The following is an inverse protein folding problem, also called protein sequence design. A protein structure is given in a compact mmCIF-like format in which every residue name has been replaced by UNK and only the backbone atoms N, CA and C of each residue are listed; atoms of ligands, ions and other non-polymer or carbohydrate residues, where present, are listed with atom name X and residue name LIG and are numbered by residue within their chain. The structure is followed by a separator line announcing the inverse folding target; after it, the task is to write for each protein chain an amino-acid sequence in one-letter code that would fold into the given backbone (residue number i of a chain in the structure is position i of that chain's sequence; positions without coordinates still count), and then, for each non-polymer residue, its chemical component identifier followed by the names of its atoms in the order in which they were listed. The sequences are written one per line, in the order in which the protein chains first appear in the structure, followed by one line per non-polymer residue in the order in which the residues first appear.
data_IF_691341814283
#
_entry.id   IF_691341814283
#
_cell.length_a   1.000
_cell.length_b   1.000
_cell.length_c   1.000
_cell.angle_alpha   90.00
_cell.angle_beta   90.00
_cell.angle_gamma   90.00
#
_symmetry.space_group_name_H-M   'P 1'
#
loop_
_entity.id
_entity.type
_entity.pdbx_description
1 polymer ?
#
# COMPACT_ATOMS: atom_id res chain seq x y z
N UNK A 1 6.28 1.76 18.75
CA UNK A 1 6.08 2.14 17.55
C UNK A 1 5.04 3.30 17.57
N UNK A 2 5.11 3.99 17.01
CA UNK A 2 4.86 5.56 16.94
C UNK A 2 3.98 5.78 16.09
N UNK A 3 3.44 5.00 14.93
CA UNK A 3 2.89 5.51 14.01
C UNK A 3 1.44 5.73 14.16
N UNK A 4 0.66 7.14 14.52
CA UNK A 4 -0.48 7.36 14.69
C UNK A 4 -1.62 7.11 14.57
N UNK A 5 -1.67 6.47 12.98
CA UNK A 5 -2.83 5.35 12.06
C UNK A 5 -2.86 4.06 13.10
N UNK A 6 -1.82 3.33 13.96
CA UNK A 6 -2.29 2.32 14.45
C UNK A 6 -2.30 2.56 15.92
N UNK A 7 -3.75 2.18 16.24
CA UNK A 7 -4.37 2.32 18.04
C UNK A 7 -3.88 1.02 18.50
N UNK A 8 -4.38 -0.13 17.70
CA UNK A 8 -4.01 -1.62 18.21
C UNK A 8 -3.41 -2.22 17.96
N UNK A 9 -1.95 -2.60 17.52
CA UNK A 9 -0.94 -3.23 16.79
C UNK A 9 -1.26 -4.44 16.33
N UNK A 10 -1.64 -5.43 17.50
CA UNK A 10 -1.99 -7.24 16.64
C UNK A 10 -3.25 -7.18 16.23
N UNK A 11 -4.51 -5.92 16.81
CA UNK A 11 -6.03 -5.93 15.78
C UNK A 11 -5.58 -5.79 14.80
N UNK A 12 -4.81 -4.37 14.43
CA UNK A 12 -3.89 -3.76 13.14
C UNK A 12 -3.12 -4.74 12.27
N UNK A 13 -2.24 -5.55 12.57
CA UNK A 13 -2.04 -6.99 12.11
C UNK A 13 -2.72 -8.01 11.56
N UNK A 14 -3.43 -8.56 12.46
CA UNK A 14 -4.51 -9.86 12.00
C UNK A 14 -5.19 -9.18 10.73
N UNK A 15 -5.47 -7.90 10.53
CA UNK A 15 -6.11 -7.14 9.42
C UNK A 15 -6.01 -7.56 7.81
N UNK A 16 -4.56 -7.74 7.82
CA UNK A 16 -3.81 -7.87 6.80
C UNK A 16 -4.12 -9.53 6.30
N UNK A 17 -4.55 -9.74 4.84
CA UNK A 17 -4.60 -11.32 4.51
C UNK A 17 -3.56 -11.01 3.11
N UNK A 18 -3.67 -9.50 2.34
CA UNK A 18 -2.76 -10.31 1.08
C UNK A 18 -1.39 -9.28 1.50
N UNK A 19 -0.79 -10.01 0.50
CA UNK A 19 0.51 -9.38 0.53
C UNK A 19 1.57 -9.99 -0.64
N UNK A 20 2.31 -8.90 -1.18
CA UNK A 20 3.55 -9.69 -2.02
C UNK A 20 5.07 -9.58 -1.71
N UNK A 21 6.01 -10.50 -2.14
CA UNK A 21 7.11 -10.34 -1.97
C UNK A 21 8.27 -9.70 -2.50
N UNK A 22 9.42 -9.52 -2.06
CA UNK A 22 10.20 -8.36 -2.42
C UNK A 22 11.59 -8.63 -2.19
N UNK A 23 12.27 -8.61 -2.84
CA UNK A 23 14.02 -9.04 -2.25
C UNK A 23 14.86 -7.81 -2.80
N UNK A 24 15.41 -7.29 -1.58
CA UNK A 24 16.33 -6.01 -1.51
C UNK A 24 17.52 -6.17 -2.10
N UNK A 25 17.26 -5.24 -3.45
CA UNK A 25 18.61 -5.92 -4.73
C UNK A 25 19.81 -4.17 -3.84
N UNK A 26 20.85 -4.47 -4.36
CA UNK A 26 22.72 -3.89 -3.89
C UNK A 26 21.91 -2.30 -4.14
N UNK A 27 21.20 -2.19 -5.77
CA UNK A 27 21.12 -0.64 -5.84
C UNK A 27 20.04 -0.13 -5.06
N UNK A 28 19.01 -0.69 -3.94
CA UNK A 28 18.21 -0.30 -2.91
C UNK A 28 18.88 -0.14 -1.95
N UNK A 29 20.07 -0.04 -1.57
CA UNK A 29 20.88 0.28 -0.75
C UNK A 29 21.76 1.55 -0.76
N UNK A 30 21.76 1.83 0.66
CA UNK A 30 22.49 3.42 0.83
C UNK A 30 24.22 3.25 1.26
N UNK A 31 24.97 4.26 1.42
CA UNK A 31 26.03 4.31 1.71
C UNK A 31 26.84 3.03 3.10
N UNK A 32 25.61 2.85 3.80
CA UNK A 32 25.85 2.77 5.19
C UNK A 32 25.33 0.65 5.02
N UNK A 33 24.52 0.73 4.01
CA UNK A 33 24.46 -1.07 3.72
C UNK A 33 22.48 -1.30 3.82
N UNK A 34 22.23 -0.11 4.28
CA UNK A 34 20.95 -0.28 4.88
C UNK A 34 19.71 -0.04 3.39
N UNK A 35 18.66 -0.23 3.53
CA UNK A 35 17.60 -0.20 2.85
C UNK A 35 17.02 1.49 2.73
N UNK A 36 17.56 2.13 1.55
CA UNK A 36 17.61 3.66 1.25
C UNK A 36 16.18 3.65 2.09
N UNK A 37 16.09 4.93 2.09
CA UNK A 37 14.19 5.41 3.39
C UNK A 37 13.60 5.61 2.09
N UNK A 38 14.00 5.74 0.74
CA UNK A 38 12.82 6.23 0.04
C UNK A 38 12.61 4.93 -0.63
N UNK A 39 12.84 3.99 -0.54
CA UNK A 39 12.86 2.75 -1.63
C UNK A 39 11.20 2.07 -0.97
N UNK A 40 11.09 2.02 0.46
CA UNK A 40 9.69 1.62 0.99
C UNK A 40 8.80 2.09 0.24
N UNK A 41 8.52 3.68 -0.24
CA UNK A 41 7.75 3.51 -0.92
C UNK A 41 7.17 3.29 -2.60
N UNK A 42 8.60 2.79 -3.11
CA UNK A 42 8.41 1.69 -4.41
C UNK A 42 7.73 0.51 -4.05
N UNK A 43 8.39 -0.28 -2.74
CA UNK A 43 7.62 -0.98 -2.59
C UNK A 43 6.04 -1.02 -2.35
N UNK A 44 5.51 -0.09 -1.45
CA UNK A 44 4.68 0.16 -1.34
C UNK A 44 3.52 0.24 -2.80
N UNK A 45 4.42 0.79 -3.76
CA UNK A 45 3.56 1.49 -4.96
C UNK A 45 3.37 -0.14 -5.63
N UNK A 46 4.53 -0.52 -5.45
CA UNK A 46 4.20 -2.15 -6.16
C UNK A 46 2.97 -3.20 -5.59
N UNK A 47 3.49 -3.47 -4.40
CA UNK A 47 2.41 -4.12 -3.29
C UNK A 47 1.20 -3.63 -3.71
N UNK A 48 0.79 -2.30 -3.81
CA UNK A 48 -0.81 -1.73 -4.10
C UNK A 48 -0.95 -2.26 -5.31
N UNK A 49 -0.22 -1.98 -6.30
CA UNK A 49 -0.97 -2.44 -7.56
C UNK A 49 -1.09 -3.87 -7.67
N UNK A 50 -0.16 -4.89 -7.21
CA UNK A 50 -0.54 -5.93 -6.87
C UNK A 50 -1.68 -6.32 -6.04
N UNK A 51 -2.01 -5.60 -5.31
CA UNK A 51 -3.51 -5.45 -4.67
C UNK A 51 -4.75 -5.62 -5.52
N UNK A 52 -4.63 -3.74 -5.77
CA UNK A 52 -5.33 -3.56 -6.86
C UNK A 52 -5.83 -4.63 -7.69
N UNK A 53 -4.84 -5.47 -8.48
CA UNK A 53 -5.07 -6.39 -9.43
C UNK A 53 -5.57 -7.33 -9.16
N UNK A 54 -5.77 -7.75 -7.91
CA UNK A 54 -6.08 -8.88 -7.03
C UNK A 54 -7.62 -8.92 -6.84
N UNK A 55 -7.89 -7.42 -6.33
CA UNK A 55 -9.31 -6.99 -6.30
C UNK A 55 -10.06 -6.60 -7.83
N UNK A 56 -9.49 -6.80 -9.00
CA UNK A 56 -9.60 -6.34 -10.22
C UNK A 56 -10.23 -4.96 -10.77
N UNK A 57 -9.72 -3.87 -9.89
CA UNK A 57 -9.34 -3.10 -10.04
C UNK A 57 -9.06 -2.28 -11.46
N UNK A 58 -7.82 -2.82 -11.34
CA UNK A 58 -6.58 -2.58 -11.89
C UNK A 58 -7.18 -2.26 -13.84
N UNK A 59 -8.26 -3.38 -14.53
CA UNK A 59 -8.87 -3.20 -15.78
C UNK A 59 -9.20 -2.34 -16.31
N UNK A 60 -9.76 -1.57 -14.83
CA UNK A 60 -10.95 -0.43 -15.47
C UNK A 60 -10.07 0.65 -15.55
N UNK A 61 -9.02 0.71 -14.49
CA UNK A 61 -7.84 2.29 -14.96
C UNK A 61 -7.00 2.01 -15.61
N UNK A 62 -7.10 0.93 -15.86
CA UNK A 62 -5.74 0.74 -17.53
C UNK A 62 -6.16 0.71 -18.74
N UNK A 63 -7.98 0.82 -18.51
CA UNK A 63 -8.29 0.90 -19.76
C UNK A 63 -8.29 2.08 -20.52
N UNK A 64 -7.95 2.74 -21.92
CA UNK A 64 -7.73 3.57 -22.75
C UNK A 64 -8.57 4.60 -22.64
N UNK A 65 -9.85 4.07 -22.70
CA UNK A 65 -11.04 4.37 -22.95
C UNK A 65 -12.05 4.63 -21.54
N UNK A 66 -11.45 4.06 -20.88
CA UNK A 66 -11.67 4.47 -19.01
C UNK A 66 -11.91 6.03 -18.84
N UNK A 67 -12.78 6.09 -17.81
CA UNK A 67 -12.72 7.82 -17.76
C UNK A 67 -12.27 8.26 -16.45
N UNK A 68 -11.27 7.29 -15.65
CA UNK A 68 -11.05 7.38 -14.16
C UNK A 68 -9.45 6.77 -13.69
N UNK A 69 -9.25 7.42 -12.70
CA UNK A 69 -7.68 6.87 -12.27
C UNK A 69 -7.51 7.39 -10.93
N UNK A 70 -6.55 6.35 -10.53
CA UNK A 70 -5.72 6.60 -9.03
C UNK A 70 -5.24 7.54 -8.95
N UNK A 71 -5.15 8.31 -8.24
CA UNK A 71 -3.97 9.15 -7.71
C UNK A 71 -3.46 8.98 -6.34
N UNK A 72 -2.05 8.90 -5.80
CA UNK A 72 -2.21 9.29 -4.39
C UNK A 72 -2.12 10.72 -4.23
N UNK A 73 -2.92 10.79 -2.77
CA UNK A 73 -2.72 12.36 -2.44
C UNK A 73 -1.81 12.35 -1.26
N UNK A 74 -1.40 11.19 -0.49
CA UNK A 74 -0.31 11.51 0.36
C UNK A 74 0.39 9.99 0.47
N UNK A 75 1.34 10.03 1.30
CA UNK A 75 1.66 8.66 1.50
C UNK A 75 3.31 9.08 2.72
N UNK A 76 3.26 7.65 3.63
CA UNK A 76 3.77 8.16 4.90
C UNK A 76 4.69 6.55 5.07
N UNK A 77 5.69 6.51 5.66
CA UNK A 77 6.91 5.24 6.04
C UNK A 77 6.86 5.87 7.31
N UNK A 78 6.69 4.63 8.21
CA UNK A 78 7.62 4.47 9.68
C UNK A 78 8.26 3.09 9.43
N UNK A 79 9.53 3.86 10.29
CA UNK A 79 10.54 2.88 9.95
C UNK A 79 11.21 2.21 11.45
N UNK A 80 11.07 0.92 11.26
CA UNK A 80 10.81 0.04 13.01
C UNK A 80 12.64 -0.33 12.98
N UNK A 81 12.94 -0.82 11.83
CA UNK A 81 14.05 -1.64 12.14
C UNK A 81 15.07 -1.76 10.45
N UNK A 82 15.99 -1.82 10.32
CA UNK A 82 17.26 -1.41 9.38
C UNK A 82 16.81 -2.96 8.68
N UNK A 83 17.24 -2.99 7.67
CA UNK A 83 16.81 -3.90 5.98
C UNK A 83 18.09 -3.78 5.44
N UNK A 84 18.34 -4.77 5.00
CA UNK A 84 19.80 -5.24 4.33
C UNK A 84 19.33 -5.30 3.08
N UNK A 85 20.82 -5.83 2.45
CA UNK A 85 20.65 -6.06 1.28
C UNK A 85 20.36 -7.63 1.06
N UNK A 86 19.93 -8.31 0.03
CA UNK A 86 19.59 -9.53 -0.54
C UNK A 86 18.30 -9.78 0.93
N UNK A 87 17.61 -9.09 1.91
CA UNK A 87 16.91 -9.56 2.71
C UNK A 87 15.42 -9.60 1.91
N UNK A 88 14.80 -10.95 2.14
CA UNK A 88 13.00 -11.21 1.32
C UNK A 88 12.13 -10.42 2.88
N UNK A 89 11.25 -9.26 1.82
CA UNK A 89 10.13 -8.67 2.76
C UNK A 89 8.73 -9.77 1.89
N UNK A 90 8.07 -9.25 2.96
CA UNK A 90 6.59 -9.42 3.08
C UNK A 90 5.95 -8.39 2.68
N UNK A 91 5.10 -7.66 1.88
CA UNK A 91 4.46 -6.65 1.80
C UNK A 91 3.22 -6.45 2.21
N UNK A 92 2.64 -6.18 2.98
CA UNK A 92 1.26 -6.69 3.30
C UNK A 92 0.61 -5.16 2.67
N UNK A 93 -0.41 -5.48 2.41
CA UNK A 93 -1.80 -4.44 2.29
C UNK A 93 -2.79 -4.13 2.37
N UNK A 94 -3.81 -3.41 2.97
CA UNK A 94 -5.25 -2.95 2.95
C UNK A 94 -5.71 -2.27 2.84
N UNK A 95 -7.14 -2.24 2.47
CA UNK A 95 -7.87 -0.84 2.55
C UNK A 95 -8.00 -0.72 4.42
N UNK A 96 -7.48 -0.04 4.52
CA UNK A 96 -8.08 0.72 6.02
C UNK A 96 -9.50 1.53 6.33
N UNK A 97 -9.82 2.67 5.71
CA UNK A 97 -11.32 2.87 5.42
C UNK A 97 -11.16 3.29 4.04
N UNK A 98 -12.88 3.26 3.91
CA UNK A 98 -13.04 3.47 2.32
C UNK A 98 -13.82 5.34 2.21
N UNK A 99 -14.00 5.95 1.88
CA UNK A 99 -14.38 7.23 1.59
C UNK A 99 -15.15 6.78 0.53
N UNK A 100 -15.91 7.95 0.04
CA UNK A 100 -16.97 8.63 -1.20
C UNK A 100 -16.00 8.34 -2.55
N UNK A 101 -14.63 8.20 -2.50
CA UNK A 101 -13.99 8.98 -3.52
C UNK A 101 -12.85 8.55 -3.57
N UNK A 102 -12.45 8.01 -1.84
CA UNK A 102 -10.56 7.77 -1.58
C UNK A 102 -10.69 6.47 -0.27
N UNK A 103 -9.90 6.18 -0.58
CA UNK A 103 -9.48 5.16 0.35
C UNK A 103 -8.21 5.00 0.90
N UNK A 104 -7.98 4.88 1.82
CA UNK A 104 -6.96 4.84 2.92
C UNK A 104 -6.56 4.03 3.01
N UNK A 105 -5.29 3.67 2.55
CA UNK A 105 -4.63 1.76 2.60
C UNK A 105 -3.30 1.64 3.48
N UNK A 106 -3.58 0.81 4.41
CA UNK A 106 -2.44 0.67 4.90
C UNK A 106 -1.16 -0.46 4.32
N UNK A 107 0.33 -0.41 4.95
CA UNK A 107 0.75 -1.08 4.49
C UNK A 107 1.90 -1.81 5.85
N UNK A 108 2.40 -3.06 5.86
CA UNK A 108 3.09 -3.81 6.47
C UNK A 108 4.22 -4.56 6.22
N UNK A 109 5.32 -4.29 6.10
CA UNK A 109 6.56 -4.70 6.10
C UNK A 109 7.06 -5.69 6.89
N UNK A 110 7.29 -7.38 6.78
CA UNK A 110 8.01 -8.14 7.57
C UNK A 110 9.02 -8.80 6.61
N UNK A 111 9.82 -8.78 7.84
CA UNK A 111 11.07 -9.62 7.26
C UNK A 111 10.92 -11.30 7.40
N UNK A 112 11.64 -12.31 7.24
CA UNK A 112 11.83 -13.99 7.73
C UNK A 112 11.49 -14.16 8.67
N UNK A 113 11.97 -13.38 9.98
CA UNK A 113 11.98 -13.63 11.19
C UNK A 113 10.34 -13.35 11.81
N UNK A 114 9.51 -12.98 10.37
CA UNK A 114 8.64 -12.49 10.95
C UNK A 114 8.29 -10.82 12.04
N UNK A 115 9.43 -10.34 11.77
CA UNK A 115 9.15 -8.95 12.31
C UNK A 115 8.76 -7.82 11.63
N UNK A 116 8.29 -6.42 12.16
CA UNK A 116 7.95 -5.39 11.50
C UNK A 116 9.07 -4.96 11.22
N UNK A 117 9.12 -4.29 9.69
CA UNK A 117 10.25 -3.79 9.97
C UNK A 117 10.02 -2.12 9.03
N UNK A 118 9.12 -1.90 8.81
CA UNK A 118 8.98 -0.66 8.52
C UNK A 118 7.07 -0.78 7.94
N UNK A 119 6.28 -0.02 8.78
CA UNK A 119 4.93 0.79 8.23
C UNK A 119 4.59 1.50 7.27
N UNK A 120 3.26 1.52 6.77
CA UNK A 120 2.85 2.83 6.14
C UNK A 120 1.68 3.24 5.99
N UNK A 121 0.88 3.94 5.29
CA UNK A 121 -0.09 4.48 4.91
C UNK A 121 -0.27 5.09 3.75
N UNK A 122 -1.64 5.48 3.37
CA UNK A 122 -1.48 6.58 1.84
C UNK A 122 -3.14 6.34 1.67
N UNK A 123 -3.31 7.80 1.39
CA UNK A 123 -4.54 8.22 0.54
C UNK A 123 -4.47 7.75 -0.49
N UNK A 124 -5.36 7.45 -1.77
CA UNK A 124 -5.83 7.38 -2.70
C UNK A 124 -7.16 7.76 -3.33
N UNK A 125 -6.66 8.53 -4.07
CA UNK A 125 -8.30 9.35 -4.76
C UNK A 125 -8.86 9.01 -5.75
N UNK A 126 -9.34 8.27 -6.39
CA UNK A 126 -10.54 8.35 -7.84
C UNK A 126 -10.98 9.85 -8.13
N UNK A 127 -9.94 9.99 -9.65
CA UNK A 127 -10.42 11.12 -10.38
C UNK A 127 -10.81 10.91 -11.23
N UNK A 128 -11.62 11.49 -12.30
CA UNK A 128 -11.77 11.95 -13.72
C UNK A 128 -10.64 12.20 -14.00
N UNK A 129 -10.05 11.61 -16.04
CA UNK A 129 -9.41 12.12 -16.44
C UNK A 129 -9.22 13.35 -16.54
N UNK A 130 -10.51 13.79 -17.46
CA UNK A 130 -10.89 15.02 -17.84
C UNK A 130 -10.89 16.09 -16.91
N UNK A 131 -11.41 16.35 -16.07
CA UNK A 131 -11.65 17.46 -15.19
C UNK A 131 -10.73 17.53 -14.08
N UNK A 132 -10.20 16.02 -14.05
CA UNK A 132 -9.39 15.99 -12.83
C UNK A 132 -9.96 16.11 -10.98
N UNK A 133 -11.60 16.33 -11.23
CA UNK A 133 -12.30 16.00 -9.82
C UNK A 133 -12.04 14.59 -9.31
N UNK A 134 -12.72 14.74 -8.19
CA UNK A 134 -12.91 13.51 -7.61
C UNK A 134 -14.10 12.85 -8.45
N UNK A 135 -14.09 11.76 -7.95
CA UNK A 135 -14.94 10.33 -8.68
C UNK A 135 -15.42 9.72 -7.76
N UNK A 136 -16.46 9.47 -7.28
CA UNK A 136 -17.27 8.54 -6.70
C UNK A 136 -16.91 7.17 -6.74
N UNK A 137 -16.57 6.20 -5.86
CA UNK A 137 -16.29 4.78 -6.52
C UNK A 137 -17.75 4.35 -6.40
N UNK A 138 -18.31 3.51 -7.28
CA UNK A 138 -20.08 2.49 -7.57
C UNK A 138 -19.77 2.02 -6.01
N UNK A 139 -21.25 1.21 -5.74
CA UNK A 139 -21.32 0.41 -4.51
C UNK A 139 -20.75 -0.63 -4.70
N UNK A 140 -20.08 -1.19 -6.15
CA UNK A 140 -19.24 -2.44 -6.12
C UNK A 140 -18.14 -2.52 -5.68
N UNK A 141 -17.17 -1.19 -6.36
CA UNK A 141 -16.02 -0.86 -5.97
C UNK A 141 -15.55 -0.85 -4.40
N UNK A 142 -16.75 -0.06 -3.30
CA UNK A 142 -16.55 0.05 -2.21
C UNK A 142 -16.97 -1.10 -1.63
N UNK A 143 -17.93 -2.51 -1.89
CA UNK A 143 -17.92 -3.57 -1.31
C UNK A 143 -16.12 -4.59 -1.48
N UNK A 144 -15.61 -4.08 -2.71
CA UNK A 144 -14.29 -4.55 -2.56
C UNK A 144 -14.00 -4.35 -1.93
N UNK A 145 -13.36 -3.11 -1.75
CA UNK A 145 -12.20 -2.92 -0.70
C UNK A 145 -13.08 -3.11 0.85
N UNK A 146 -14.14 -3.00 1.07
CA UNK A 146 -14.91 -3.65 2.55
C UNK A 146 -14.64 -4.71 2.60
N UNK A 147 -14.93 -5.77 1.85
CA UNK A 147 -14.28 -7.31 1.89
C UNK A 147 -12.66 -7.20 2.26
N UNK A 148 -12.43 -6.45 1.87
CA UNK A 148 -10.42 -6.52 2.13
C UNK A 148 -9.76 -5.95 3.39
N UNK A 149 -10.74 -5.67 4.23
CA UNK A 149 -10.73 -4.92 5.58
C UNK A 149 -10.79 -5.96 6.62
N UNK A 150 -10.63 -7.25 6.32
CA UNK A 150 -10.78 -7.91 7.79
C UNK A 150 -9.48 -9.10 7.43
#
# INVERSE_FOLDING_TARGET
MRAGYIEDIEAWEKGFSFYTEVSVRFSETDMYGHLNNTIPFTYFEYARIEYFKKVMLMNDWLNPKGEKIPVVADLQCDYQKQVFFDEKLRIYVKANSVGSSSVDIHYMAKNTKGDIVFTGRGSIVQIDKKTGKSAKWTEQEKEVFQKSIY
#
